data_IF_964680308198
#
_entry.id   IF_964680308198
#
_cell.length_a   1.000
_cell.length_b   1.000
_cell.length_c   1.000
_cell.angle_alpha   90.00
_cell.angle_beta   90.00
_cell.angle_gamma   90.00
#
_symmetry.space_group_name_H-M   'P 1'
#
loop_
_entity.id
_entity.type
_entity.pdbx_description
1 polymer ?
#
# COMPACT_ATOMS: atom_id res chain seq x y z
N UNK A 1 -2.29 -4.66 7.09
CA UNK A 1 -1.59 -5.72 8.09
C UNK A 1 -2.11 -6.72 8.38
N UNK A 2 -2.89 -6.25 9.41
CA UNK A 2 -3.87 -6.74 10.57
C UNK A 2 -4.56 -7.88 10.15
N UNK A 3 -5.28 -7.24 9.04
CA UNK A 3 -6.31 -8.57 8.55
C UNK A 3 -5.73 -9.83 8.31
N UNK A 4 -4.02 -9.98 7.25
CA UNK A 4 -3.45 -10.49 7.19
C UNK A 4 -2.99 -11.81 8.82
N UNK A 5 -2.30 -10.82 9.72
CA UNK A 5 -2.22 -11.25 10.56
C UNK A 5 -3.33 -11.93 11.36
N UNK A 6 -4.26 -11.74 11.42
CA UNK A 6 -5.28 -12.59 11.57
C UNK A 6 -6.41 -13.58 10.95
N UNK A 7 -5.64 -13.94 10.04
CA UNK A 7 -5.94 -15.05 8.80
C UNK A 7 -6.99 -14.74 7.91
N UNK A 8 -7.65 -13.64 7.92
CA UNK A 8 -8.28 -12.90 6.90
C UNK A 8 -7.13 -12.98 5.20
N UNK A 9 -8.42 -12.80 4.55
CA UNK A 9 -8.14 -12.89 3.19
C UNK A 9 -7.83 -11.58 2.70
N UNK A 10 -6.98 -10.49 2.66
CA UNK A 10 -6.95 -9.29 2.40
C UNK A 10 -7.07 -8.62 1.19
N UNK A 11 -8.27 -8.31 0.71
CA UNK A 11 -8.18 -7.62 -0.96
C UNK A 11 -8.29 -5.84 -0.97
N UNK A 12 -6.99 -5.39 -1.59
CA UNK A 12 -7.02 -4.28 -1.44
C UNK A 12 -7.15 -3.50 -2.79
N UNK A 13 -7.83 -2.29 -2.47
CA UNK A 13 -9.06 -2.09 -3.52
C UNK A 13 -7.83 -0.26 -3.91
N UNK A 14 -7.97 -0.19 -5.00
CA UNK A 14 -7.66 1.29 -5.43
C UNK A 14 -9.37 2.42 -4.79
N UNK A 15 -8.47 3.16 -4.09
CA UNK A 15 -9.66 4.11 -3.53
C UNK A 15 -10.24 5.18 -4.45
N UNK A 16 -9.27 5.32 -5.91
CA UNK A 16 -9.61 6.20 -7.30
C UNK A 16 -9.96 5.11 -8.15
N UNK A 17 -10.58 3.83 -7.80
CA UNK A 17 -11.36 2.57 -9.12
C UNK A 17 -12.39 3.38 -9.13
N UNK A 18 -13.66 3.35 -10.45
CA UNK A 18 -14.40 3.31 -11.22
C UNK A 18 -15.42 2.47 -9.74
N UNK A 19 -16.87 2.76 -10.04
CA UNK A 19 -17.72 2.24 -9.11
C UNK A 19 -17.91 0.83 -9.68
N UNK A 20 -17.87 0.71 -11.30
CA UNK A 20 -17.94 -0.45 -11.81
C UNK A 20 -16.97 -1.26 -11.38
N UNK A 21 -15.42 -0.97 -11.30
CA UNK A 21 -14.45 -2.00 -10.99
C UNK A 21 -14.70 -2.16 -9.77
N UNK A 22 -14.86 -1.54 -8.94
CA UNK A 22 -15.48 -1.69 -7.36
C UNK A 22 -16.54 -2.78 -7.38
N UNK A 23 -17.53 -2.30 -7.80
CA UNK A 23 -19.01 -3.21 -7.79
C UNK A 23 -18.44 -4.47 -8.51
N UNK A 24 -17.67 -4.67 -9.85
CA UNK A 24 -17.22 -6.37 -10.13
C UNK A 24 -16.53 -6.91 -9.16
N UNK A 25 -15.32 -6.18 -8.26
CA UNK A 25 -14.29 -6.74 -7.26
C UNK A 25 -15.11 -7.41 -6.24
N UNK A 26 -16.28 -6.04 -5.55
CA UNK A 26 -17.03 -6.93 -4.37
C UNK A 26 -17.95 -7.81 -4.60
N UNK A 27 -18.41 -8.33 -5.72
CA UNK A 27 -19.48 -9.27 -6.58
C UNK A 27 -18.61 -10.66 -6.40
N UNK A 28 -17.25 -10.66 -7.45
CA UNK A 28 -16.22 -11.57 -7.99
C UNK A 28 -15.97 -12.26 -6.33
N UNK A 29 -15.16 -11.39 -5.57
CA UNK A 29 -15.03 -12.03 -3.79
C UNK A 29 -15.83 -12.17 -3.13
N UNK A 30 -16.65 -11.34 -3.15
CA UNK A 30 -17.45 -11.46 -1.98
C UNK A 30 -16.98 -11.17 -0.53
N UNK A 31 -16.49 -10.33 0.00
CA UNK A 31 -15.83 -10.03 1.21
C UNK A 31 -17.02 -9.87 1.98
N UNK A 32 -16.52 -10.56 3.19
CA UNK A 32 -17.56 -9.90 4.60
C UNK A 32 -17.44 -8.61 5.07
N UNK A 33 -16.24 -7.98 5.45
CA UNK A 33 -16.14 -6.89 5.65
C UNK A 33 -15.34 -5.76 4.80
N UNK A 34 -15.96 -4.66 4.51
CA UNK A 34 -15.46 -3.34 3.51
C UNK A 34 -15.19 -2.59 4.35
N UNK A 35 -13.39 -2.26 4.17
CA UNK A 35 -12.90 -0.88 5.24
C UNK A 35 -13.19 0.23 4.29
N UNK A 36 -13.55 1.57 4.85
CA UNK A 36 -13.13 2.77 4.23
C UNK A 36 -13.49 3.94 4.96
N UNK A 37 -13.70 5.13 4.13
CA UNK A 37 -13.79 6.26 4.66
C UNK A 37 -14.82 6.63 4.67
N UNK A 38 -15.60 7.98 5.69
CA UNK A 38 -16.53 8.77 5.24
C UNK A 38 -16.96 9.65 4.03
N UNK A 39 -15.42 9.75 3.49
CA UNK A 39 -15.82 10.26 2.42
C UNK A 39 -16.21 9.93 1.11
N UNK A 40 -15.74 8.29 0.99
CA UNK A 40 -16.62 7.31 -0.17
C UNK A 40 -18.11 7.50 0.24
N UNK A 41 -18.84 7.39 1.21
CA UNK A 41 -20.10 7.46 1.30
C UNK A 41 -21.07 6.78 0.59
N UNK A 42 -21.26 7.96 -0.09
CA UNK A 42 -21.68 7.98 -1.78
C UNK A 42 -21.76 6.90 -2.86
N UNK A 43 -20.43 6.61 -2.72
CA UNK A 43 -20.66 6.04 -3.87
C UNK A 43 -20.31 4.06 -3.62
N UNK A 44 -20.41 4.16 -1.81
CA UNK A 44 -20.80 3.20 -1.51
C UNK A 44 -21.69 2.53 -1.59
N UNK A 45 -22.85 3.27 -1.21
CA UNK A 45 -24.44 3.41 -1.27
C UNK A 45 -24.56 3.04 -2.91
N UNK A 46 -24.10 3.70 -3.80
CA UNK A 46 -24.19 3.36 -5.01
C UNK A 46 -24.17 1.90 -5.07
N UNK A 47 -22.92 2.12 -4.85
CA UNK A 47 -22.36 0.28 -5.38
C UNK A 47 -22.97 -0.65 -4.61
N UNK A 48 -23.69 -0.72 -3.16
CA UNK A 48 -24.19 -1.50 -2.38
C UNK A 48 -25.36 -1.58 -3.08
N UNK A 49 -26.62 -1.16 -3.89
CA UNK A 49 -27.41 -0.80 -4.15
C UNK A 49 -27.57 -2.45 -5.44
N UNK A 50 -26.45 -2.52 -5.95
CA UNK A 50 -26.19 -3.20 -7.00
C UNK A 50 -25.28 -4.76 -6.48
N UNK A 51 -25.10 -4.99 -5.20
CA UNK A 51 -24.30 -5.93 -4.60
C UNK A 51 -24.91 -7.18 -4.61
N UNK A 52 -24.98 -8.15 -4.67
CA UNK A 52 -25.56 -9.81 -4.87
C UNK A 52 -25.16 -9.79 -2.76
N UNK A 53 -23.84 -9.59 -2.79
CA UNK A 53 -23.96 -10.11 -1.43
C UNK A 53 -23.35 -8.51 -0.59
N UNK A 54 -23.65 -8.28 0.63
CA UNK A 54 -23.20 -6.77 1.10
C UNK A 54 -22.27 -7.06 2.28
N UNK A 55 -20.92 -6.50 2.25
CA UNK A 55 -20.15 -6.61 3.59
C UNK A 55 -20.74 -5.91 4.06
N UNK A 56 -19.98 -6.38 5.74
CA UNK A 56 -20.36 -5.45 7.14
C UNK A 56 -19.39 -4.20 6.76
N UNK A 57 -19.58 -3.03 7.04
CA UNK A 57 -19.07 -1.60 6.10
C UNK A 57 -18.32 -1.19 7.51
N UNK A 58 -17.23 -0.68 7.82
CA UNK A 58 -16.50 0.03 8.94
C UNK A 58 -16.10 1.57 8.14
N UNK A 59 -16.13 2.46 9.05
CA UNK A 59 -15.33 3.67 8.68
C UNK A 59 -14.35 3.78 8.92
N UNK A 60 -12.90 3.71 8.74
CA UNK A 60 -11.87 3.87 9.40
C UNK A 60 -11.93 5.35 10.20
N UNK A 61 -12.54 6.48 9.41
CA UNK A 61 -12.33 7.52 10.48
C UNK A 61 -13.40 7.71 11.46
N UNK A 62 -14.80 7.13 11.57
CA UNK A 62 -15.30 6.75 12.68
C UNK A 62 -15.29 5.32 13.63
N UNK A 63 -14.27 5.31 13.73
CA UNK A 63 -13.60 4.03 14.38
C UNK A 63 -13.18 4.74 15.79
N UNK A 64 -13.83 4.95 16.73
CA UNK A 64 -13.47 5.22 18.07
C UNK A 64 -12.04 4.85 18.44
N UNK A 65 -10.75 5.78 18.62
CA UNK A 65 -9.66 4.69 19.35
C UNK A 65 -10.01 4.47 20.73
N UNK A 66 -10.45 3.13 20.77
CA UNK A 66 -10.70 2.16 22.46
C UNK A 66 -9.40 2.71 22.68
N UNK A 67 -8.83 3.20 23.08
CA UNK A 67 -8.13 2.33 24.45
C UNK A 67 -8.06 1.67 25.17
N UNK A 68 -8.48 0.85 24.47
CA UNK A 68 -9.36 -0.69 25.90
C UNK A 68 -7.67 -1.31 25.68
N UNK A 69 -7.38 -1.72 26.94
CA UNK A 69 -6.69 -2.51 26.98
C UNK A 69 -6.22 -3.97 26.93
N UNK A 70 -7.39 -3.90 25.70
CA UNK A 70 -7.11 -5.79 25.22
C UNK A 70 -6.12 -6.13 24.90
N UNK A 71 -5.87 -7.26 25.61
CA UNK A 71 -4.65 -8.40 25.64
C UNK A 71 -4.80 -8.45 24.13
N UNK A 72 -3.33 -8.32 23.49
CA UNK A 72 -3.24 -8.26 22.16
C UNK A 72 -2.58 -9.94 22.40
N UNK A 73 -3.24 -10.86 21.86
CA UNK A 73 -2.59 -12.19 21.87
C UNK A 73 -1.65 -11.96 20.74
N UNK A 74 -0.33 -12.64 21.21
CA UNK A 74 0.83 -12.95 20.52
C UNK A 74 0.26 -13.26 18.91
N UNK A 75 1.02 -12.46 18.07
CA UNK A 75 0.76 -13.69 16.73
C UNK A 75 1.31 -14.93 16.41
N UNK A 76 0.29 -15.55 16.19
CA UNK A 76 0.55 -17.05 16.09
C UNK A 76 0.77 -17.30 14.36
N UNK A 77 1.77 -17.95 13.94
CA UNK A 77 1.83 -18.02 12.21
C UNK A 77 1.00 -18.90 11.84
N UNK A 78 0.03 -18.93 10.66
CA UNK A 78 -0.58 -19.35 9.89
C UNK A 78 -0.14 -21.43 9.58
N UNK A 79 -0.84 -21.71 10.37
CA UNK A 79 -0.84 -23.37 10.37
C UNK A 79 -0.89 -24.04 8.72
N UNK A 80 -1.20 -23.47 8.19
CA UNK A 80 -1.40 -23.10 6.25
C UNK A 80 -0.71 -22.35 5.58
N UNK A 81 0.90 -22.48 5.81
CA UNK A 81 1.22 -21.23 4.78
C UNK A 81 0.57 -21.23 2.88
N UNK A 82 0.20 -22.37 2.67
CA UNK A 82 -0.60 -22.30 1.35
C UNK A 82 -2.08 -21.45 0.97
N UNK A 83 -2.50 -21.10 2.41
CA UNK A 83 -4.32 -20.46 1.96
C UNK A 83 -3.41 -18.99 1.46
N UNK A 84 -4.17 -18.16 0.67
CA UNK A 84 -4.33 -17.16 0.35
C UNK A 84 -4.54 -16.50 1.38
N UNK A 85 -3.48 -15.60 1.28
CA UNK A 85 -3.40 -14.12 2.07
C UNK A 85 -3.53 -12.89 1.37
N UNK A 86 -3.73 -12.66 0.33
CA UNK A 86 -4.02 -11.31 -0.43
C UNK A 86 -4.57 -11.77 -1.90
N UNK A 87 -5.48 -11.35 -2.18
CA UNK A 87 -5.67 -11.08 -3.84
C UNK A 87 -5.95 -10.02 -4.12
N UNK A 88 -4.88 -9.80 -5.44
CA UNK A 88 -4.36 -8.40 -6.40
C UNK A 88 -5.22 -8.35 -7.50
N UNK A 89 -6.00 -6.88 -7.40
CA UNK A 89 -7.24 -7.52 -8.70
C UNK A 89 -5.86 -6.48 -9.63
N UNK A 90 -6.00 -7.12 -10.73
CA UNK A 90 -5.28 -6.46 -12.47
C UNK A 90 -5.85 -6.41 -13.12
N UNK A 91 -5.90 -5.31 -14.17
CA UNK A 91 -6.89 -5.22 -15.85
C UNK A 91 -5.72 -6.25 -16.35
N UNK A 92 -7.01 -6.87 -16.78
CA UNK A 92 -6.99 -8.38 -17.64
C UNK A 92 -7.25 -7.97 -18.85
N UNK A 93 -6.34 -8.54 -19.73
CA UNK A 93 -6.28 -8.04 -20.79
C UNK A 93 -7.47 -8.24 -22.06
N UNK A 94 -8.35 -9.08 -20.89
CA UNK A 94 -9.97 -9.96 -21.21
C UNK A 94 -10.65 -8.19 -21.41
N UNK A 95 -10.22 -7.07 -20.76
CA UNK A 95 -11.51 -6.08 -20.01
C UNK A 95 -11.82 -6.25 -18.64
N UNK A 96 -11.81 -7.41 -17.98
CA UNK A 96 -12.32 -7.39 -16.98
C UNK A 96 -11.19 -7.65 -15.57
N UNK A 97 -11.43 -6.94 -14.30
CA UNK A 97 -10.24 -7.32 -13.39
C UNK A 97 -10.32 -8.93 -12.89
N UNK A 98 -9.36 -9.12 -12.88
CA UNK A 98 -8.92 -10.90 -12.01
C UNK A 98 -7.82 -10.35 -11.12
N UNK A 99 -8.66 -11.21 -10.34
CA UNK A 99 -7.77 -11.54 -8.59
C UNK A 99 -6.81 -12.30 -8.95
N UNK A 100 -5.78 -11.73 -8.62
CA UNK A 100 -4.64 -13.01 -8.26
C UNK A 100 -4.25 -13.40 -6.89
N UNK A 101 -4.27 -14.61 -6.50
CA UNK A 101 -4.48 -14.90 -5.07
C UNK A 101 -2.91 -15.51 -4.33
N UNK A 102 -2.68 -14.81 -3.46
CA UNK A 102 -1.18 -14.79 -3.39
C UNK A 102 -1.44 -15.20 -2.05
N UNK A 103 -0.67 -16.70 -1.78
CA UNK A 103 -0.43 -17.75 -0.53
C UNK A 103 0.36 -16.95 0.42
N UNK A 104 0.60 -17.21 2.23
CA UNK A 104 1.55 -16.43 3.05
C UNK A 104 2.60 -17.32 2.62
N UNK A 105 2.70 -18.17 1.92
CA UNK A 105 4.30 -19.15 0.93
C UNK A 105 4.89 -17.72 0.04
N UNK A 106 3.93 -17.32 -0.60
CA UNK A 106 4.18 -16.21 -1.81
C UNK A 106 4.96 -15.03 -1.67
N UNK A 107 4.32 -14.75 -0.54
CA UNK A 107 4.40 -13.42 0.09
C UNK A 107 5.72 -13.58 0.97
N UNK A 108 6.07 -14.36 2.18
CA UNK A 108 6.98 -14.92 2.58
C UNK A 108 8.17 -15.51 1.86
N UNK A 109 8.23 -15.78 0.85
CA UNK A 109 9.07 -16.19 -0.27
C UNK A 109 10.14 -14.75 -0.97
N UNK A 110 8.97 -14.15 -1.15
CA UNK A 110 9.25 -13.04 -1.96
C UNK A 110 9.94 -11.78 -0.69
N UNK A 111 9.33 -11.49 -0.01
CA UNK A 111 9.82 -10.44 1.25
C UNK A 111 11.66 -11.16 2.16
N UNK A 112 11.38 -12.54 2.23
CA UNK A 112 12.71 -13.55 1.98
C UNK A 112 13.75 -13.07 1.36
N UNK A 113 13.29 -13.22 -0.05
CA UNK A 113 14.64 -13.16 -1.06
C UNK A 113 15.03 -11.60 -0.97
N UNK A 114 14.03 -10.47 -1.34
CA UNK A 114 14.61 -9.39 -1.20
C UNK A 114 15.27 -8.88 0.07
N UNK A 115 14.92 -9.43 1.43
CA UNK A 115 15.10 -9.19 2.78
C UNK A 115 16.91 -9.85 3.06
N UNK A 116 17.11 -11.17 2.57
CA UNK A 116 18.04 -12.18 3.07
C UNK A 116 18.99 -11.95 1.84
N UNK A 117 18.73 -12.61 0.53
CA UNK A 117 19.05 -12.85 -0.45
C UNK A 117 19.92 -11.52 -1.26
N UNK A 118 19.53 -10.56 -0.86
CA UNK A 118 19.84 -8.86 -1.81
C UNK A 118 20.46 -7.95 -0.70
N UNK A 119 20.20 -8.08 0.50
CA UNK A 119 20.13 -7.69 1.54
C UNK A 119 19.76 -5.81 1.78
N UNK A 120 18.88 -5.76 0.33
CA UNK A 120 18.87 -3.89 0.47
C UNK A 120 18.07 -3.34 1.70
N UNK A 121 17.10 -4.34 2.45
CA UNK A 121 16.01 -4.01 3.25
C UNK A 121 16.97 -4.30 4.52
N UNK A 122 17.46 -3.10 5.69
CA UNK A 122 17.85 -3.41 7.26
C UNK A 122 17.37 -2.99 8.04
N UNK A 123 17.30 -2.97 9.32
CA UNK A 123 16.27 -2.29 10.42
C UNK A 123 16.68 -0.65 10.41
N UNK A 124 17.88 -0.76 10.39
CA UNK A 124 18.20 0.77 9.82
C UNK A 124 17.91 1.93 9.17
N UNK A 125 17.32 1.18 7.90
CA UNK A 125 17.26 1.81 7.07
C UNK A 125 15.43 2.00 6.91
N UNK A 126 15.39 3.74 6.05
CA UNK A 126 14.34 4.28 6.63
C UNK A 126 12.91 3.65 5.06
N UNK A 127 12.43 3.28 4.30
CA UNK A 127 11.45 2.97 3.29
C UNK A 127 10.44 4.02 2.76
N UNK A 128 10.52 4.65 1.81
CA UNK A 128 9.27 5.06 1.75
C UNK A 128 7.91 4.56 1.07
N UNK A 129 6.87 4.88 1.78
CA UNK A 129 5.56 4.30 1.13
C UNK A 129 5.30 5.61 0.15
N UNK A 130 5.24 5.28 -1.46
CA UNK A 130 4.94 6.70 -1.81
C UNK A 130 3.66 5.80 -3.23
N UNK A 131 3.75 4.98 -3.41
CA UNK A 131 2.84 4.20 -4.97
C UNK A 131 1.80 3.61 -3.47
N UNK A 132 0.61 3.25 -4.49
CA UNK A 132 -0.27 2.79 -3.67
C UNK A 132 -0.68 0.93 -3.18
N UNK A 133 -1.04 0.58 -2.66
CA UNK A 133 -0.13 -0.61 -2.00
C UNK A 133 -1.40 -1.45 -1.83
N UNK A 134 -2.37 -1.68 -3.32
CA UNK A 134 -3.47 -2.08 -4.07
C UNK A 134 -2.54 -3.12 -4.80
N UNK A 135 -1.06 -2.29 -5.49
CA UNK A 135 -0.10 -3.28 -6.30
C UNK A 135 0.56 -3.84 -5.74
N UNK A 136 1.24 -5.21 -6.04
CA UNK A 136 1.89 -6.35 -5.27
C UNK A 136 3.14 -5.74 -5.27
N UNK A 137 3.72 -4.95 -5.86
CA UNK A 137 5.58 -4.27 -5.42
C UNK A 137 5.44 -3.62 -4.83
N UNK A 138 4.75 -2.57 -4.20
CA UNK A 138 4.68 -1.36 -3.93
C UNK A 138 4.42 -2.11 -2.19
N UNK A 139 2.97 -3.31 -2.20
CA UNK A 139 2.65 -4.08 -1.20
C UNK A 139 4.16 -4.57 -0.36
N UNK A 140 4.74 -5.27 -1.15
CA UNK A 140 5.80 -6.43 -1.17
C UNK A 140 7.33 -5.43 -0.18
N UNK A 141 7.47 -4.36 -1.42
CA UNK A 141 8.58 -3.65 -1.22
C UNK A 141 8.81 -2.63 -0.19
N UNK A 142 7.31 -1.51 -0.53
CA UNK A 142 7.56 -0.52 0.86
C UNK A 142 6.89 -0.92 2.23
N UNK A 143 6.17 -2.13 1.61
CA UNK A 143 5.12 -2.48 3.45
C UNK A 143 5.94 -3.63 3.92
N UNK A 144 5.84 -4.80 3.33
CA UNK A 144 6.09 -5.84 4.14
C UNK A 144 7.60 -6.28 4.45
N UNK A 145 8.70 -5.70 3.36
CA UNK A 145 9.91 -5.82 3.34
C UNK A 145 10.62 -5.64 4.48
N UNK A 146 10.36 -4.06 4.65
CA UNK A 146 10.86 -3.07 5.80
C UNK A 146 10.44 -3.78 7.19
N UNK A 147 9.11 -4.07 6.89
CA UNK A 147 8.47 -4.55 8.40
C UNK A 147 9.04 -5.90 8.76
N UNK A 148 9.84 -7.11 7.69
CA UNK A 148 9.70 -8.05 8.25
C UNK A 148 11.33 -8.03 8.39
N UNK A 149 12.39 -6.93 8.32
CA UNK A 149 13.20 -6.60 9.00
C UNK A 149 13.27 -5.43 10.29
N UNK A 150 12.25 -5.35 10.76
CA UNK A 150 12.20 -4.10 11.50
C UNK A 150 12.48 -2.83 11.24
N UNK A 151 12.79 -2.67 10.09
CA UNK A 151 12.89 -1.21 9.84
C UNK A 151 11.86 -0.24 9.79
N UNK A 152 12.09 0.95 9.57
CA UNK A 152 10.94 2.12 9.54
C UNK A 152 10.68 2.45 8.08
N UNK A 153 8.93 2.35 8.52
CA UNK A 153 8.57 3.01 7.13
C UNK A 153 7.96 4.53 7.83
N UNK A 154 8.34 5.06 6.45
CA UNK A 154 7.99 6.84 5.99
C UNK A 154 7.08 6.66 5.49
N UNK A 155 5.76 7.46 5.69
CA UNK A 155 4.87 7.96 4.55
C UNK A 155 4.75 9.76 4.32
N UNK A 156 4.52 9.89 2.98
CA UNK A 156 4.84 11.13 2.67
C UNK A 156 3.31 12.31 2.53
N UNK A 157 3.10 13.51 3.44
CA UNK A 157 1.95 14.00 3.11
C UNK A 157 1.22 13.88 2.46
N UNK A 158 2.04 14.04 1.32
CA UNK A 158 1.52 14.52 -0.55
C UNK A 158 2.75 13.55 -1.33
N UNK A 159 1.70 13.57 -2.67
CA UNK A 159 3.04 13.43 -3.70
C UNK A 159 3.76 14.91 -4.36
N UNK A 160 3.48 16.11 -3.87
CA UNK A 160 4.09 17.22 -4.34
C UNK A 160 5.72 17.00 -4.29
N UNK A 161 6.03 17.75 -4.96
CA UNK A 161 7.88 17.10 -5.20
C UNK A 161 8.14 17.83 -4.11
N UNK A 162 7.53 19.27 -3.40
CA UNK A 162 8.29 19.74 -2.61
C UNK A 162 8.12 19.12 -0.73
N UNK A 163 6.96 18.25 -0.75
CA UNK A 163 6.80 17.66 0.35
C UNK A 163 7.26 16.37 0.22
N UNK A 164 7.72 15.82 -0.80
CA UNK A 164 8.42 14.83 -0.69
C UNK A 164 10.08 14.95 -0.96
N UNK A 165 10.40 16.14 -1.51
CA UNK A 165 12.44 16.55 -1.04
C UNK A 165 12.45 16.39 0.30
N UNK A 166 11.05 17.39 1.48
CA UNK A 166 11.37 17.70 2.55
C UNK A 166 11.29 16.56 3.31
N UNK A 167 10.20 15.18 2.74
CA UNK A 167 9.71 14.05 3.62
C UNK A 167 11.54 13.30 3.03
N UNK A 168 11.64 13.25 2.29
CA UNK A 168 13.06 12.62 1.87
C UNK A 168 13.84 12.61 2.85
N UNK A 169 14.67 14.27 3.04
CA UNK A 169 15.75 14.92 3.43
C UNK A 169 15.47 14.73 5.06
N UNK A 170 14.55 15.16 5.57
CA UNK A 170 14.15 15.47 7.31
C UNK A 170 13.86 13.74 7.80
N UNK A 171 13.44 12.87 6.86
CA UNK A 171 13.39 11.36 7.38
C UNK A 171 14.87 10.13 6.88
N UNK A 172 15.67 11.11 6.39
CA UNK A 172 16.51 10.32 5.84
C UNK A 172 16.11 8.74 5.17
N UNK A 173 15.17 8.97 4.43
CA UNK A 173 15.00 7.68 3.51
C UNK A 173 16.26 7.16 2.79
N UNK A 174 16.41 6.06 2.70
CA UNK A 174 16.98 4.98 2.51
C UNK A 174 16.99 4.64 1.52
N UNK A 175 15.74 4.08 1.03
CA UNK A 175 14.75 3.51 0.19
C UNK A 175 13.74 4.07 -0.44
N UNK A 176 13.72 3.96 -1.52
CA UNK A 176 12.23 4.44 -2.46
C UNK A 176 12.04 3.70 -3.65
N UNK A 177 10.58 3.19 -3.32
CA UNK A 177 10.27 2.09 -4.74
C UNK A 177 9.18 3.28 -5.28
N UNK A 178 9.52 3.33 -6.82
CA UNK A 178 9.64 4.09 -7.83
C UNK A 178 8.95 3.57 -9.13
N UNK A 179 8.20 4.32 -9.82
CA UNK A 179 7.74 3.78 -11.46
C UNK A 179 8.33 5.43 -12.20
N UNK A 180 8.81 4.65 -13.57
CA UNK A 180 9.72 5.90 -14.49
C UNK A 180 8.93 7.36 -14.26
N UNK A 181 7.59 7.46 -13.99
CA UNK A 181 6.94 8.78 -13.65
C UNK A 181 7.35 9.44 -13.00
N UNK A 182 7.33 8.61 -11.60
CA UNK A 182 8.03 9.59 -10.56
C UNK A 182 9.21 10.36 -10.19
N UNK A 183 10.07 9.39 -11.21
CA UNK A 183 11.35 9.95 -10.86
C UNK A 183 11.49 11.17 -11.83
N UNK A 184 10.81 11.33 -13.18
CA UNK A 184 10.72 12.62 -13.70
C UNK A 184 9.77 13.55 -13.14
N UNK A 185 8.64 13.09 -12.35
CA UNK A 185 8.66 14.09 -11.33
C UNK A 185 9.40 14.86 -10.22
N UNK A 186 10.22 14.35 -9.79
CA UNK A 186 11.38 14.29 -9.07
C UNK A 186 12.41 15.01 -9.31
N UNK A 187 12.41 14.55 -10.78
CA UNK A 187 14.17 15.57 -11.35
C UNK A 187 13.31 16.47 -11.97
N UNK A 188 11.97 16.65 -12.35
CA UNK A 188 11.98 18.08 -12.76
C UNK A 188 11.48 19.60 -11.54
N UNK A 189 10.86 18.74 -9.88
CA UNK A 189 10.83 19.74 -8.98
C UNK A 189 12.49 19.78 -8.65
N UNK A 190 13.26 19.20 -8.72
CA UNK A 190 14.87 19.42 -8.66
C UNK A 190 15.03 20.66 -9.49
N UNK A 191 15.09 20.33 -10.39
CA UNK A 191 15.79 21.30 -11.55
C UNK A 191 15.00 22.80 -11.75
N UNK A 192 13.96 22.83 -10.79
CA UNK A 192 12.94 24.05 -11.04
C UNK A 192 13.74 24.43 -9.76
N UNK A 193 13.69 23.73 -8.64
CA UNK A 193 14.70 24.55 -7.22
C UNK A 193 16.28 25.00 -7.85
N UNK A 194 16.59 24.11 -8.79
CA UNK A 194 18.62 24.69 -8.93
C UNK A 194 18.09 25.85 -10.35
N UNK A 195 17.19 26.02 -10.54
CA UNK A 195 17.07 26.99 -11.81
C UNK A 195 16.60 28.27 -11.21
N UNK A 196 15.83 28.41 -10.27
CA UNK A 196 15.44 29.48 -9.43
C UNK A 196 16.66 30.20 -8.34
N UNK A 197 17.44 29.86 -8.23
CA UNK A 197 18.29 29.85 -7.32
C UNK A 197 19.93 30.08 -8.62
N UNK A 198 19.68 31.36 -8.67
CA UNK A 198 21.43 31.99 -9.02
C UNK A 198 22.73 31.15 -8.79
N UNK A 199 23.13 30.98 -7.57
CA UNK A 199 24.19 30.29 -7.25
C UNK A 199 23.81 28.81 -7.41
N UNK A 200 22.95 28.47 -7.38
CA UNK A 200 23.32 27.23 -7.60
C UNK A 200 23.06 26.19 -9.70
N UNK A 201 22.20 27.48 -10.10
CA UNK A 201 22.59 27.37 -11.49
C UNK A 201 24.20 27.54 -12.05
N UNK A 202 24.84 28.53 -11.16
CA UNK A 202 26.40 28.01 -11.65
C UNK A 202 27.20 26.99 -11.27
N UNK A 203 26.56 26.65 -10.06
CA UNK A 203 27.51 25.26 -9.56
C UNK A 203 27.27 24.18 -10.43
N UNK A 204 25.93 24.06 -11.10
CA UNK A 204 25.43 22.51 -11.63
C UNK A 204 25.13 23.08 -13.38
N UNK A 205 25.44 24.10 -13.65
CA UNK A 205 25.51 24.48 -15.47
C UNK A 205 27.26 23.87 -15.73
#
# INVERSE_FOLDING_TARGET
>A
YSGIQNGCVVVPIDYLASRDDVSYILNDCKPDLLFTTSKQQDDVEAIFANLSHKPELVYLDKVEQNNSTREVKPWEEPSDVEKTAVIIYTSGTTGSPKGVMLSFKNLIANVRSVSKDVEIYTEDRQVLILLPLHHVFPLAGSLMAPLYVGGTIVISPSMQSTDLLDTLKKNRVAIMIGVPRLYEMIYKGLKAKIDASFVTRTIFA
#
